data_IF_241771456738
#
_entry.id   IF_241771456738
#
_cell.length_a   1.000
_cell.length_b   1.000
_cell.length_c   1.000
_cell.angle_alpha   90.00
_cell.angle_beta   90.00
_cell.angle_gamma   90.00
#
_symmetry.space_group_name_H-M   'P 1'
#
loop_
_entity.id
_entity.type
_entity.pdbx_description
1 polymer ?
#
# COMPACT_ATOMS: atom_id res chain seq x y z
N UNK A 1 2.71 -4.96 -2.86
CA UNK A 1 2.94 -3.93 -1.90
C UNK A 1 2.68 -2.58 -2.73
N UNK A 2 2.92 -1.31 -2.63
CA UNK A 2 2.25 0.07 -3.31
C UNK A 2 3.89 0.67 -3.60
N UNK A 3 4.36 0.96 -4.56
CA UNK A 3 5.57 1.48 -4.78
C UNK A 3 5.50 3.05 -5.27
N UNK A 4 6.10 3.86 -4.51
CA UNK A 4 5.99 5.39 -5.10
C UNK A 4 7.65 5.94 -5.39
N UNK A 5 7.88 6.24 -6.68
CA UNK A 5 9.16 6.49 -6.88
C UNK A 5 9.35 7.75 -7.78
N UNK A 6 10.20 8.59 -6.32
CA UNK A 6 10.53 10.07 -6.51
C UNK A 6 11.40 10.05 -7.81
N UNK A 7 11.70 10.66 -8.79
CA UNK A 7 12.56 11.10 -9.38
C UNK A 7 13.79 11.83 -8.97
N UNK A 8 15.10 11.27 -9.05
CA UNK A 8 16.51 12.04 -8.51
C UNK A 8 16.60 11.73 -7.04
N UNK A 9 15.27 11.29 -6.24
CA UNK A 9 15.13 11.64 -4.72
C UNK A 9 15.43 10.18 -3.98
N UNK A 10 14.56 9.05 -4.60
CA UNK A 10 14.31 7.45 -4.01
C UNK A 10 12.63 7.15 -4.01
N UNK A 11 12.63 6.33 -3.75
CA UNK A 11 11.07 5.60 -3.39
C UNK A 11 10.82 4.75 -2.21
N UNK A 12 9.89 5.25 -2.25
CA UNK A 12 8.85 4.69 -0.56
C UNK A 12 8.16 3.63 -1.10
N UNK A 13 8.07 3.08 -0.25
CA UNK A 13 7.20 1.48 -0.46
C UNK A 13 5.70 1.42 0.54
N UNK A 14 4.53 0.78 0.81
CA UNK A 14 3.59 1.48 1.32
C UNK A 14 3.01 -0.54 0.96
N UNK A 15 3.42 -0.54 2.39
CA UNK A 15 3.03 -1.77 2.86
C UNK A 15 3.92 -3.10 1.83
N UNK A 16 4.48 -4.11 2.60
CA UNK A 16 5.00 -5.08 1.34
C UNK A 16 4.56 -6.38 2.24
N UNK A 17 3.57 -7.00 1.85
CA UNK A 17 3.33 -8.85 1.89
C UNK A 17 3.87 -9.37 1.52
N UNK A 18 4.39 -10.98 1.76
CA UNK A 18 5.10 -11.88 1.05
C UNK A 18 4.90 -12.08 -0.55
N UNK A 19 6.30 -12.21 -1.14
CA UNK A 19 6.30 -12.10 -2.44
C UNK A 19 6.67 -10.84 -3.17
N UNK A 20 6.31 -9.65 -2.42
CA UNK A 20 6.89 -8.68 -3.14
C UNK A 20 8.03 -8.31 -3.39
N UNK A 21 9.19 -8.51 -3.06
CA UNK A 21 10.15 -9.00 -3.69
C UNK A 21 10.49 -9.90 -5.23
N UNK A 22 9.77 -10.81 -5.27
CA UNK A 22 9.47 -11.51 -6.57
C UNK A 22 8.08 -10.89 -7.38
N UNK A 23 7.93 -10.18 -6.59
CA UNK A 23 7.13 -9.08 -8.38
C UNK A 23 7.82 -8.30 -8.37
N UNK A 24 8.75 -7.25 -7.97
CA UNK A 24 9.72 -6.95 -8.41
C UNK A 24 10.93 -7.35 -9.28
N UNK A 25 11.42 -8.96 -9.02
CA UNK A 25 12.22 -9.36 -9.67
C UNK A 25 11.43 -9.93 -11.31
N UNK A 26 10.06 -9.96 -11.18
CA UNK A 26 9.28 -9.94 -12.11
C UNK A 26 9.15 -8.79 -12.84
N UNK A 27 8.92 -7.63 -12.38
CA UNK A 27 8.85 -6.72 -12.94
C UNK A 27 10.32 -5.77 -13.74
N UNK A 28 11.21 -5.82 -12.85
CA UNK A 28 12.43 -5.04 -13.05
C UNK A 28 13.46 -5.90 -13.67
N UNK A 29 13.29 -7.37 -13.85
CA UNK A 29 14.50 -8.42 -14.24
C UNK A 29 15.05 -8.47 -13.11
N UNK A 30 15.41 -10.20 -13.51
CA UNK A 30 16.77 -10.78 -12.37
C UNK A 30 17.64 -9.72 -12.01
N UNK A 31 17.85 -10.00 -10.76
CA UNK A 31 19.01 -9.83 -10.29
C UNK A 31 20.99 -9.57 -11.51
N UNK A 32 21.57 -8.93 -11.31
CA UNK A 32 22.40 -8.51 -12.32
C UNK A 32 22.32 -8.15 -13.54
N UNK A 33 20.93 -8.22 -13.96
CA UNK A 33 20.73 -7.66 -15.37
C UNK A 33 20.36 -5.87 -15.20
N UNK A 34 21.30 -5.66 -16.37
CA UNK A 34 20.64 -4.22 -16.91
C UNK A 34 18.85 -3.79 -16.75
N UNK A 35 18.65 -2.77 -16.24
CA UNK A 35 17.55 -1.92 -16.33
C UNK A 35 17.18 -2.11 -18.37
N UNK A 36 16.35 -2.54 -18.82
CA UNK A 36 15.14 -2.41 -19.96
C UNK A 36 14.26 -1.72 -20.35
N UNK A 37 14.50 -1.29 -22.05
CA UNK A 37 13.95 -0.05 -22.43
C UNK A 37 14.50 1.50 -21.96
N UNK A 38 15.05 1.53 -21.09
CA UNK A 38 15.80 3.04 -20.21
C UNK A 38 14.93 3.08 -19.03
N UNK A 39 15.04 1.98 -18.49
CA UNK A 39 14.23 1.80 -17.20
C UNK A 39 15.13 1.15 -16.46
N UNK A 40 15.26 1.62 -15.06
CA UNK A 40 16.06 1.62 -13.74
C UNK A 40 16.18 0.06 -13.37
N UNK A 41 17.51 -1.21 -13.27
CA UNK A 41 17.57 -1.93 -12.83
C UNK A 41 16.78 -2.45 -11.28
N UNK A 42 17.06 -3.78 -11.28
CA UNK A 42 16.15 -3.60 -9.96
C UNK A 42 17.33 -3.68 -8.69
N UNK A 43 18.74 -3.38 -8.56
CA UNK A 43 19.47 -2.55 -8.00
C UNK A 43 19.40 -1.54 -7.80
N UNK A 44 19.79 -1.06 -8.30
CA UNK A 44 19.23 0.64 -8.78
C UNK A 44 17.51 0.78 -7.92
N UNK A 45 16.34 0.30 -8.26
CA UNK A 45 15.37 0.47 -7.52
C UNK A 45 15.97 0.30 -5.69
N UNK A 46 16.65 -0.98 -5.67
CA UNK A 46 16.38 -1.66 -4.00
C UNK A 46 17.35 -0.55 -3.55
N UNK A 47 18.43 0.10 -4.26
CA UNK A 47 19.38 0.80 -3.66
C UNK A 47 18.70 2.26 -3.19
N UNK A 48 17.75 2.82 -4.30
CA UNK A 48 16.82 4.02 -4.29
C UNK A 48 15.86 3.71 -3.45
N UNK A 49 15.72 2.94 -2.46
CA UNK A 49 14.65 2.73 -1.27
C UNK A 49 15.04 3.59 -0.21
N UNK A 50 14.65 4.50 -0.03
CA UNK A 50 15.02 5.43 0.96
C UNK A 50 13.58 5.37 2.11
N UNK A 51 12.09 4.75 2.06
CA UNK A 51 11.54 4.87 3.53
C UNK A 51 10.54 3.58 3.03
N UNK A 52 10.30 2.96 3.75
CA UNK A 52 8.79 1.96 3.94
C UNK A 52 8.05 2.13 4.94
N UNK A 53 6.55 2.94 4.86
CA UNK A 53 5.88 2.84 5.40
C UNK A 53 5.17 1.50 5.90
N UNK A 54 4.55 0.81 6.93
CA UNK A 54 3.62 -0.36 7.63
C UNK A 54 2.56 0.98 7.51
N UNK A 55 0.95 0.32 7.26
CA UNK A 55 -0.01 1.21 7.66
C UNK A 55 -0.29 -0.02 8.87
N UNK A 56 -0.08 -1.48 9.02
CA UNK A 56 -0.72 -2.22 9.81
C UNK A 56 -0.26 -3.64 10.46
N UNK A 57 -0.23 -4.44 11.14
CA UNK A 57 0.63 -5.68 10.97
C UNK A 57 0.04 -7.13 11.43
N UNK A 58 -0.87 -7.01 10.20
CA UNK A 58 -1.89 -8.53 9.33
C UNK A 58 -0.69 -8.80 8.13
N UNK A 59 -0.18 -9.89 8.19
CA UNK A 59 1.18 -10.65 7.56
C UNK A 59 0.90 -10.16 6.45
N UNK A 60 0.38 -10.12 5.65
CA UNK A 60 0.04 -9.62 4.23
C UNK A 60 0.26 -8.24 3.81
N UNK A 61 0.76 -7.29 4.79
CA UNK A 61 1.25 -6.12 4.76
C UNK A 61 2.65 -6.09 4.88
N UNK A 62 3.29 -6.77 5.94
CA UNK A 62 4.80 -6.68 6.19
C UNK A 62 5.75 -7.58 6.17
N UNK A 63 4.93 -9.19 5.70
CA UNK A 63 6.19 -10.04 5.70
C UNK A 63 7.04 -10.47 4.70
N UNK A 64 6.63 -9.37 3.35
CA UNK A 64 7.91 -9.50 2.22
C UNK A 64 9.06 -8.24 2.76
N UNK A 65 8.88 -7.34 3.69
CA UNK A 65 9.71 -6.41 4.39
C UNK A 65 11.16 -6.95 4.91
N UNK A 66 11.11 -7.89 5.68
CA UNK A 66 12.46 -8.85 5.72
C UNK A 66 13.03 -9.28 4.64
N UNK A 67 12.58 -10.02 3.47
CA UNK A 67 13.03 -10.10 2.62
C UNK A 67 14.06 -8.74 1.17
N UNK A 68 12.99 -8.20 1.96
CA UNK A 68 13.58 -6.59 0.98
C UNK A 68 14.70 -5.83 1.92
N UNK A 69 14.68 -5.75 3.05
CA UNK A 69 15.60 -5.39 3.98
C UNK A 69 17.10 -5.94 3.75
N UNK A 70 16.88 -7.08 3.74
CA UNK A 70 18.13 -8.42 3.64
C UNK A 70 18.57 -7.74 2.99
N UNK A 71 17.83 -7.72 1.20
CA UNK A 71 18.56 -7.69 -0.01
C UNK A 71 19.34 -6.35 0.17
N UNK A 72 18.67 -5.30 0.35
CA UNK A 72 18.99 -3.41 0.65
C UNK A 72 20.65 -3.19 1.02
N UNK A 73 19.95 -4.49 2.15
CA UNK A 73 21.45 -4.24 3.33
C UNK A 73 22.55 -4.79 2.84
N UNK A 74 23.03 -5.87 1.82
CA UNK A 74 23.39 -6.59 1.18
C UNK A 74 24.04 -6.00 -0.41
N UNK A 75 22.97 -4.86 -1.05
CA UNK A 75 23.45 -3.95 -2.16
C UNK A 75 24.60 -2.89 -1.24
N UNK A 76 24.19 -2.05 -0.11
CA UNK A 76 24.20 -0.92 0.44
C UNK A 76 25.62 -0.90 0.92
N UNK A 77 26.10 -2.38 0.93
CA UNK A 77 27.75 -2.61 1.83
C UNK A 77 28.72 -1.88 1.58
N UNK A 78 29.92 -1.57 2.77
CA UNK A 78 30.36 -0.49 2.59
C UNK A 78 30.05 0.96 1.95
N UNK A 79 28.40 1.07 2.60
CA UNK A 79 28.13 2.78 2.15
C UNK A 79 28.31 3.00 3.73
N UNK A 80 27.58 4.45 4.12
CA UNK A 80 26.78 4.96 5.08
C UNK A 80 24.97 5.26 4.74
N UNK A 81 24.36 4.04 4.19
CA UNK A 81 23.20 4.58 3.41
C UNK A 81 22.26 4.05 4.59
N UNK A 82 20.95 4.84 5.09
CA UNK A 82 20.21 4.41 5.83
C UNK A 82 19.20 4.24 4.95
N UNK A 83 18.31 3.78 6.02
CA UNK A 83 16.60 3.01 5.89
C UNK A 83 15.69 3.64 6.96
N UNK A 84 14.52 4.64 6.12
CA UNK A 84 13.57 4.83 7.46
C UNK A 84 12.37 3.62 7.36
N UNK A 85 12.04 3.16 8.37
CA UNK A 85 10.67 2.00 8.07
C UNK A 85 10.05 2.93 9.17
N UNK A 86 9.08 3.31 8.99
CA UNK A 86 7.70 4.03 9.73
C UNK A 86 6.58 2.76 9.78
N UNK A 87 6.06 2.62 10.98
CA UNK A 87 5.14 1.52 11.39
C UNK A 87 4.84 1.69 12.57
N UNK A 88 3.76 0.19 12.93
CA UNK A 88 3.66 0.62 14.39
C UNK A 88 4.43 0.04 15.49
N UNK A 89 4.43 0.79 16.58
CA UNK A 89 5.84 0.20 17.51
C UNK A 89 6.41 -1.18 17.76
N UNK A 90 5.60 -2.02 17.82
CA UNK A 90 5.56 -3.22 17.58
C UNK A 90 6.65 -4.02 16.67
N UNK A 91 6.14 -3.40 15.50
CA UNK A 91 7.19 -4.16 13.90
C UNK A 91 8.89 -3.60 14.48
N UNK A 92 8.79 -3.19 15.23
CA UNK A 92 10.46 -2.86 15.40
C UNK A 92 10.81 -3.71 16.84
N UNK A 93 10.10 -3.99 18.01
CA UNK A 93 10.44 -5.62 18.17
C UNK A 93 10.46 -6.44 17.17
N UNK A 94 9.51 -6.85 16.59
CA UNK A 94 9.83 -7.71 15.77
C UNK A 94 10.81 -7.84 14.46
N UNK A 95 11.42 -7.16 14.26
CA UNK A 95 12.11 -6.41 13.64
C UNK A 95 14.05 -7.45 13.97
N UNK A 96 13.92 -6.76 15.57
CA UNK A 96 14.96 -6.70 16.76
C UNK A 96 14.95 -8.21 16.96
N UNK A 97 14.10 -8.86 16.92
CA UNK A 97 13.57 -10.31 17.28
C UNK A 97 14.30 -11.21 15.89
N UNK A 98 13.77 -11.11 14.64
CA UNK A 98 14.20 -11.41 13.46
C UNK A 98 15.51 -11.26 13.26
N UNK A 99 16.41 -10.37 13.86
CA UNK A 99 18.07 -9.73 13.36
C UNK A 99 18.88 -10.80 14.73
N UNK A 100 18.31 -11.76 15.69
CA UNK A 100 18.92 -12.08 16.13
C UNK A 100 19.16 -13.74 15.13
N UNK A 101 18.54 -14.04 14.30
CA UNK A 101 18.54 -15.31 13.76
C UNK A 101 19.21 -14.62 12.36
N UNK A 102 18.45 -13.56 11.46
CA UNK A 102 19.38 -12.95 10.10
C UNK A 102 19.64 -11.50 10.09
N UNK A 103 21.01 -11.33 9.59
CA UNK A 103 21.20 -9.89 9.32
C UNK A 103 20.50 -8.84 8.35
N UNK A 104 19.50 -8.21 8.91
CA UNK A 104 18.62 -7.79 7.62
C UNK A 104 19.27 -6.35 7.65
N UNK A 105 20.44 -5.91 8.46
CA UNK A 105 20.87 -4.43 8.64
C UNK A 105 20.09 -3.52 9.93
N UNK A 106 20.00 -4.60 10.87
CA UNK A 106 18.91 -3.74 11.46
C UNK A 106 20.10 -2.17 12.19
N UNK A 107 21.17 -1.59 12.30
CA UNK A 107 21.86 -0.81 12.89
C UNK A 107 21.65 0.04 11.85
N UNK A 108 21.57 -0.05 10.46
CA UNK A 108 21.12 1.00 9.29
C UNK A 108 19.50 1.57 9.26
N UNK A 109 19.30 0.85 9.87
CA UNK A 109 17.41 1.15 10.08
C UNK A 109 17.10 2.16 10.83
N UNK A 110 16.60 3.15 10.39
CA UNK A 110 15.92 4.21 11.08
C UNK A 110 14.47 4.53 11.21
N UNK A 111 14.07 3.60 12.86
CA UNK A 111 12.77 3.64 12.89
C UNK A 111 11.65 4.48 13.21
N UNK A 112 10.41 4.87 12.80
CA UNK A 112 9.68 6.13 13.21
C UNK A 112 8.34 5.00 13.68
N UNK A 113 7.95 5.31 14.64
CA UNK A 113 6.63 4.84 15.37
C UNK A 113 5.47 5.95 14.66
N UNK A 114 4.61 4.89 13.61
CA UNK A 114 3.51 5.98 13.44
C UNK A 114 2.73 7.05 13.86
N UNK A 115 2.92 6.32 15.35
CA UNK A 115 2.38 7.50 16.30
C UNK A 115 2.87 8.50 16.21
N UNK A 116 4.29 8.68 16.04
CA UNK A 116 5.19 9.88 15.53
C UNK A 116 5.04 11.01 14.70
N UNK A 117 4.37 9.95 13.63
CA UNK A 117 3.53 11.10 12.28
C UNK A 117 2.14 11.34 12.47
N UNK A 118 1.59 10.90 13.31
CA UNK A 118 -0.34 10.83 13.56
C UNK A 118 0.19 12.72 13.82
N UNK A 119 -1.35 13.11 12.53
CA UNK A 119 -1.70 14.05 12.40
C UNK A 119 -2.26 14.94 13.87
N UNK A 120 -1.38 15.98 13.94
CA UNK A 120 -1.46 16.67 15.25
C UNK A 120 -2.04 18.55 14.87
N UNK A 121 -3.29 18.87 15.35
CA UNK A 121 -3.67 19.86 15.59
C UNK A 121 -2.92 21.09 16.29
N UNK A 122 -2.01 20.57 16.67
CA UNK A 122 -0.85 21.60 17.76
C UNK A 122 0.11 21.66 16.88
N UNK A 123 0.88 22.72 17.28
CA UNK A 123 2.05 23.23 16.78
C UNK A 123 3.49 22.07 17.15
N UNK A 124 3.73 21.70 16.74
CA UNK A 124 5.16 20.45 16.88
C UNK A 124 5.92 21.23 17.58
N UNK A 125 6.33 21.75 18.95
CA UNK A 125 7.90 22.61 18.90
C UNK A 125 8.95 22.36 18.58
N UNK A 126 9.27 20.87 18.45
CA UNK A 126 10.44 20.83 17.40
C UNK A 126 9.86 19.47 16.62
N UNK A 127 10.42 19.22 15.20
CA UNK A 127 10.39 18.08 14.65
C UNK A 127 11.19 17.08 14.91
N UNK A 128 11.50 15.69 15.66
CA UNK A 128 12.40 14.77 16.04
C UNK A 128 13.35 14.71 14.34
N UNK A 129 14.41 14.87 15.05
CA UNK A 129 15.54 14.52 13.74
C UNK A 129 15.45 13.46 12.46
N UNK A 130 15.34 12.65 12.71
CA UNK A 130 14.95 11.25 12.06
C UNK A 130 13.94 11.62 11.10
N UNK A 131 12.19 12.50 11.71
CA UNK A 131 11.77 12.59 10.16
C UNK A 131 11.74 13.54 9.74
N UNK A 132 12.87 14.73 10.53
CA UNK A 132 13.00 15.35 9.66
C UNK A 132 14.27 14.87 8.41
N UNK A 133 14.84 14.52 8.61
CA UNK A 133 16.27 13.76 7.75
C UNK A 133 15.21 12.87 6.81
N UNK A 134 14.14 12.32 7.38
CA UNK A 134 13.38 11.40 6.13
C UNK A 134 13.17 12.10 5.03
N UNK A 135 12.28 13.31 5.49
CA UNK A 135 11.31 14.23 4.68
C UNK A 135 12.50 15.15 3.64
N UNK A 136 13.45 15.47 4.01
CA UNK A 136 14.45 16.03 3.28
C UNK A 136 15.08 14.99 2.35
N UNK A 137 15.50 13.69 2.95
CA UNK A 137 15.88 12.49 1.48
C UNK A 137 15.18 12.81 0.71
N UNK A 138 13.68 12.52 0.83
CA UNK A 138 12.79 12.30 0.04
C UNK A 138 12.21 13.88 -0.63
N UNK A 139 12.84 14.77 -0.19
CA UNK A 139 12.49 16.54 -0.42
C UNK A 139 10.97 16.03 -0.06
N UNK A 140 9.86 15.42 0.87
CA UNK A 140 9.18 15.58 1.06
C UNK A 140 8.62 17.14 1.64
N UNK A 141 7.32 17.58 1.82
CA UNK A 141 7.18 19.15 2.41
C UNK A 141 6.13 17.77 4.08
N UNK A 142 5.78 17.29 3.99
CA UNK A 142 5.46 16.59 4.83
C UNK A 142 4.81 14.92 4.79
N UNK A 143 4.66 14.55 5.74
CA UNK A 143 4.19 12.89 6.12
C UNK A 143 3.77 12.87 7.12
N UNK A 144 1.91 12.29 6.82
CA UNK A 144 1.47 12.47 8.36
C UNK A 144 0.53 10.93 8.03
N UNK A 145 0.49 10.32 9.18
CA UNK A 145 -0.21 8.88 9.94
C UNK A 145 -1.82 9.47 9.99
N UNK A 146 -2.63 9.12 9.64
CA UNK A 146 -3.74 9.20 10.33
C UNK A 146 -4.38 7.50 11.43
N UNK A 147 -5.03 7.61 12.40
CA UNK A 147 -5.64 6.13 12.43
C UNK A 147 -6.83 5.61 11.79
N UNK A 148 -7.28 4.26 11.53
CA UNK A 148 -8.16 3.93 10.64
C UNK A 148 -8.62 3.17 11.52
N UNK A 149 -10.13 2.68 11.13
CA UNK A 149 -10.55 1.90 11.37
C UNK A 149 -10.93 0.52 10.97
N UNK A 150 -9.58 -0.15 11.69
CA UNK A 150 -9.43 -1.95 11.46
C UNK A 150 -9.13 -3.06 12.60
N UNK A 151 -7.98 -2.78 12.50
CA UNK A 151 -7.25 -3.88 13.63
C UNK A 151 -6.66 -2.86 14.96
N UNK A 152 -5.87 -2.94 16.09
CA UNK A 152 -5.72 -2.32 17.07
C UNK A 152 -4.26 -1.64 16.28
N UNK A 153 -3.90 -0.11 16.45
CA UNK A 153 -2.58 0.49 15.64
C UNK A 153 -2.57 0.74 14.51
N UNK A 154 -4.09 0.41 13.51
CA UNK A 154 -3.63 0.20 12.01
C UNK A 154 -3.78 1.95 11.57
N UNK A 155 -2.79 2.12 10.62
CA UNK A 155 -2.67 3.53 10.17
C UNK A 155 -3.18 3.72 8.54
N UNK A 156 -3.64 4.63 7.84
CA UNK A 156 -3.20 5.35 7.00
C UNK A 156 -2.14 6.72 6.86
N UNK A 157 -1.87 6.87 5.36
CA UNK A 157 -0.76 8.17 5.34
C UNK A 157 -1.15 9.04 4.39
N UNK A 158 -0.85 10.61 4.33
CA UNK A 158 -0.73 11.24 4.06
C UNK A 158 0.43 11.65 3.04
N UNK A 159 1.37 11.81 2.10
CA UNK A 159 2.03 12.20 1.49
C UNK A 159 2.29 13.07 0.38
N UNK A 160 2.93 14.65 0.99
CA UNK A 160 2.78 15.66 0.13
C UNK A 160 4.26 16.50 0.32
N UNK A 161 4.70 16.12 -0.67
CA UNK A 161 5.52 16.70 -1.66
C UNK A 161 6.16 18.01 -1.78
N UNK A 162 6.91 18.72 -1.86
CA UNK A 162 7.50 19.59 -2.13
C UNK A 162 7.65 20.68 -3.72
N UNK A 163 7.13 19.50 -4.81
CA UNK A 163 6.74 19.62 -6.15
C UNK A 163 5.05 20.07 -5.99
N UNK A 164 4.28 19.97 -4.80
CA UNK A 164 3.11 20.10 -4.68
C UNK A 164 1.85 18.88 -5.11
N UNK A 165 2.19 18.00 -5.23
CA UNK A 165 1.76 16.93 -5.42
C UNK A 165 1.44 16.04 -4.24
N UNK A 166 0.71 15.49 -3.69
CA UNK A 166 -0.33 15.00 -2.57
C UNK A 166 -1.20 13.52 -2.86
N UNK A 167 -0.18 12.15 -2.15
CA UNK A 167 -0.50 11.14 -2.27
C UNK A 167 -0.93 10.61 -0.98
N UNK A 168 -2.13 9.66 -0.90
CA UNK A 168 -3.01 9.07 0.21
C UNK A 168 -3.54 8.09 0.22
N UNK A 169 -2.75 7.14 1.04
CA UNK A 169 -2.72 5.80 1.11
C UNK A 169 -3.50 5.30 2.07
N UNK A 170 -4.85 4.32 2.23
CA UNK A 170 -5.26 3.71 3.18
C UNK A 170 -5.17 3.12 4.58
N UNK A 171 -4.19 2.38 4.03
CA UNK A 171 -3.90 0.90 4.81
C UNK A 171 -5.23 0.18 4.39
N UNK A 172 -5.33 -1.01 5.15
CA UNK A 172 -6.93 -1.47 5.47
C UNK A 172 -7.55 -0.53 6.52
N UNK A 173 -9.45 -0.15 6.54
CA UNK A 173 -9.61 0.12 6.99
C UNK A 173 -11.26 -0.24 6.50
N UNK A 174 -12.18 0.56 7.24
CA UNK A 174 -13.68 0.52 7.48
C UNK A 174 -13.81 2.58 6.98
N UNK A 175 -14.71 2.69 6.13
CA UNK A 175 -14.92 4.69 6.05
C UNK A 175 -14.70 5.33 7.54
N UNK A 176 -13.94 5.90 6.99
CA UNK A 176 -13.10 6.76 8.24
C UNK A 176 -13.21 8.07 7.98
N UNK A 177 -13.91 8.87 9.22
CA UNK A 177 -13.61 10.26 8.43
C UNK A 177 -12.37 11.29 9.06
N UNK A 178 -11.54 10.90 9.50
CA UNK A 178 -10.21 11.42 9.34
C UNK A 178 -9.21 11.11 8.23
N UNK A 179 -9.43 9.95 7.56
CA UNK A 179 -8.86 9.13 6.12
C UNK A 179 -9.86 10.32 5.39
N UNK A 180 -10.92 10.56 5.39
CA UNK A 180 -11.94 11.38 3.70
C UNK A 180 -10.99 13.03 4.79
N UNK A 181 -11.03 13.43 5.60
CA UNK A 181 -10.41 14.56 6.03
C UNK A 181 -9.00 14.72 5.10
N UNK A 182 -7.85 14.09 5.98
CA UNK A 182 -6.41 14.06 5.24
C UNK A 182 -6.81 13.94 3.48
N UNK A 183 -7.31 13.03 3.11
CA UNK A 183 -7.83 12.52 1.68
C UNK A 183 -8.29 14.21 0.53
N UNK A 184 -8.48 15.21 1.41
CA UNK A 184 -9.15 16.30 0.56
C UNK A 184 -7.88 16.88 -0.35
N UNK A 185 -8.00 17.13 -1.13
CA UNK A 185 -7.28 18.11 -2.54
C UNK A 185 -6.13 17.13 -2.29
N UNK A 186 -6.16 15.21 -2.67
CA UNK A 186 -4.91 14.58 -2.65
C UNK A 186 -5.26 14.60 -4.11
N UNK A 187 -3.73 14.28 -4.65
CA UNK A 187 -3.91 14.32 -6.14
C UNK A 187 -3.64 12.77 -6.25
N UNK A 188 -3.51 11.55 -5.80
CA UNK A 188 -4.42 10.01 -5.57
C UNK A 188 -4.97 9.89 -4.39
N UNK A 189 -5.59 9.09 -4.45
CA UNK A 189 -6.26 8.55 -2.95
C UNK A 189 -5.97 7.15 -3.83
N UNK A 190 -5.18 6.07 -2.47
CA UNK A 190 -4.85 5.16 -2.99
C UNK A 190 -5.90 3.89 -1.48
N UNK A 191 -7.19 3.74 -1.80
CA UNK A 191 -7.96 3.03 -1.42
C UNK A 191 -7.94 1.31 -1.24
N UNK A 192 -8.21 0.85 -0.18
CA UNK A 192 -8.31 -0.53 0.31
C UNK A 192 -10.48 -0.72 -0.61
N UNK A 193 -10.82 -1.73 -1.24
CA UNK A 193 -11.82 -2.14 -1.72
C UNK A 193 -11.97 -3.58 -1.38
N UNK A 194 -11.94 -4.02 -0.18
CA UNK A 194 -11.33 -5.69 -0.26
C UNK A 194 -12.37 -6.18 -0.32
N UNK A 195 -13.80 -5.65 -0.19
CA UNK A 195 -14.98 -6.80 -0.76
C UNK A 195 -16.11 -5.81 -1.61
N UNK A 196 -17.08 -6.56 -2.48
CA UNK A 196 -17.79 -6.39 -3.51
C UNK A 196 -18.88 -5.76 -2.41
N UNK A 197 -19.89 -4.94 -3.70
CA UNK A 197 -20.83 -4.31 -2.39
C UNK A 197 -21.93 -5.25 -2.09
N UNK A 198 -22.56 -6.55 -2.55
CA UNK A 198 -23.29 -7.22 -2.27
C UNK A 198 -22.82 -8.18 -0.83
N UNK A 199 -21.56 -7.84 -0.44
CA UNK A 199 -20.44 -8.68 0.59
C UNK A 199 -20.89 -7.75 1.83
N UNK A 200 -21.54 -6.67 2.42
CA UNK A 200 -21.30 -5.02 3.05
C UNK A 200 -21.32 -5.98 4.27
N UNK A 201 -22.18 -7.10 4.60
CA UNK A 201 -22.13 -7.75 5.93
C UNK A 201 -20.56 -8.41 6.31
N UNK A 202 -20.25 -8.91 5.12
CA UNK A 202 -18.93 -9.49 5.20
C UNK A 202 -17.78 -8.41 5.75
N UNK A 203 -17.63 -6.94 5.29
CA UNK A 203 -16.99 -5.74 5.07
C UNK A 203 -17.11 -5.32 6.46
N UNK A 204 -18.27 -5.49 7.02
CA UNK A 204 -18.69 -4.79 8.63
C UNK A 204 -17.82 -5.38 9.76
N UNK A 205 -18.05 -7.21 9.26
CA UNK A 205 -17.54 -7.92 10.43
C UNK A 205 -15.80 -8.08 10.00
N UNK A 206 -15.44 -7.89 8.76
CA UNK A 206 -13.81 -7.94 8.82
C UNK A 206 -13.22 -6.95 8.39
N UNK A 207 -13.99 -5.39 8.65
CA UNK A 207 -13.41 -4.14 8.87
C UNK A 207 -12.56 -3.71 7.97
N UNK A 208 -13.26 -3.90 6.69
CA UNK A 208 -12.68 -3.34 5.01
C UNK A 208 -13.82 -2.56 4.12
N UNK A 209 -13.37 -2.04 3.70
CA UNK A 209 -14.04 -1.02 2.43
C UNK A 209 -15.18 -1.96 1.59
N UNK A 210 -15.93 -1.71 1.05
CA UNK A 210 -16.73 -2.24 0.09
C UNK A 210 -16.11 -1.09 -1.34
N UNK A 211 -16.18 -1.65 -2.63
CA UNK A 211 -16.28 -1.16 -3.65
C UNK A 211 -16.77 0.73 -3.50
N UNK A 212 -18.71 0.49 -3.33
CA UNK A 212 -18.98 1.65 -3.26
C UNK A 212 -18.94 2.54 -1.93
N UNK A 213 -18.19 2.26 -0.89
CA UNK A 213 -17.23 2.75 0.27
C UNK A 213 -16.09 3.88 -0.44
N UNK A 214 -15.42 2.93 -1.18
CA UNK A 214 -14.22 4.01 -1.83
C UNK A 214 -14.21 5.17 -2.79
N UNK A 215 -15.46 5.31 -3.16
CA UNK A 215 -15.46 5.37 -4.82
C UNK A 215 -15.53 7.23 -4.57
N UNK A 216 -15.32 8.02 -3.64
CA UNK A 216 -14.85 9.41 -4.58
C UNK A 216 -12.96 9.93 -4.76
N UNK A 217 -13.40 9.64 -5.86
CA UNK A 217 -11.85 10.30 -7.17
C UNK A 217 -10.88 9.36 -5.97
N UNK A 218 -10.66 8.03 -6.33
CA UNK A 218 -10.00 7.03 -5.85
C UNK A 218 -9.46 6.11 -7.06
N UNK A 219 -7.73 5.55 -6.74
CA UNK A 219 -7.46 4.11 -7.32
C UNK A 219 -8.11 3.03 -6.11
N UNK A 220 -8.24 2.39 -6.64
CA UNK A 220 -8.75 1.02 -6.03
C UNK A 220 -7.76 -0.29 -5.62
N UNK A 221 -7.04 -0.13 -4.18
CA UNK A 221 -6.60 -1.68 -4.42
C UNK A 221 -6.71 -2.28 -3.63
N UNK A 222 -5.58 -3.56 -2.98
CA UNK A 222 -6.21 -4.72 -2.34
C UNK A 222 -7.50 -5.17 -2.47
N UNK A 223 -8.04 -6.03 -3.53
CA UNK A 223 -8.86 -6.72 -3.71
C UNK A 223 -8.60 -7.73 -3.25
N UNK A 224 -9.69 -8.35 -2.68
CA UNK A 224 -9.55 -10.16 -2.65
C UNK A 224 -8.97 -11.31 -3.45
N UNK A 225 -8.02 -11.46 -3.06
CA UNK A 225 -6.89 -12.50 -3.58
C UNK A 225 -7.42 -13.89 -4.29
N UNK A 226 -8.57 -14.15 -4.10
CA UNK A 226 -9.18 -15.30 -3.86
C UNK A 226 -10.17 -15.55 -5.77
N UNK A 227 -9.60 -14.33 -6.28
CA UNK A 227 -9.74 -14.14 -7.77
C UNK A 227 -9.49 -13.07 -8.41
N UNK A 228 -8.82 -12.99 -9.59
CA UNK A 228 -8.76 -12.05 -10.45
C UNK A 228 -9.71 -11.54 -10.65
N UNK A 229 -10.04 -10.36 -10.48
CA UNK A 229 -11.47 -9.77 -10.46
C UNK A 229 -11.25 -8.05 -10.84
N UNK A 230 -11.93 -7.67 -12.03
CA UNK A 230 -12.23 -6.51 -11.94
C UNK A 230 -13.45 -6.14 -11.05
N UNK A 231 -13.52 -4.97 -10.27
CA UNK A 231 -15.04 -5.02 -9.19
C UNK A 231 -15.88 -4.31 -10.15
N UNK A 232 -17.17 -5.16 -10.11
CA UNK A 232 -17.97 -4.42 -10.81
C UNK A 232 -18.58 -3.40 -10.20
N UNK A 233 -18.24 -1.68 -10.80
CA UNK A 233 -18.90 -1.10 -10.45
C UNK A 233 -20.68 -0.78 -11.45
N UNK A 234 -21.41 -0.19 -10.50
CA UNK A 234 -22.68 0.34 -10.60
C UNK A 234 -22.73 0.94 -12.01
N UNK A 235 -21.39 1.91 -11.70
CA UNK A 235 -21.71 3.11 -12.60
C UNK A 235 -20.54 3.96 -12.84
N UNK A 236 -20.02 4.33 -14.04
CA UNK A 236 -18.42 4.51 -14.49
C UNK A 236 -17.47 5.45 -13.72
N UNK A 237 -18.26 6.00 -12.83
CA UNK A 237 -17.88 7.29 -11.81
C UNK A 237 -16.88 8.31 -12.42
N UNK A 238 -16.19 8.11 -13.21
CA UNK A 238 -15.33 9.38 -13.86
C UNK A 238 -14.28 9.86 -13.66
N UNK A 239 -13.74 9.09 -12.19
CA UNK A 239 -12.71 9.54 -11.34
C UNK A 239 -11.67 7.88 -10.72
N UNK A 240 -12.59 6.99 -11.01
CA UNK A 240 -12.15 5.69 -10.59
C UNK A 240 -11.07 4.93 -11.34
N UNK A 241 -9.98 4.67 -10.57
CA UNK A 241 -8.88 3.59 -11.26
C UNK A 241 -8.94 2.13 -10.82
N UNK A 242 -8.82 1.08 -11.41
CA UNK A 242 -8.67 0.11 -10.95
C UNK A 242 -6.78 -0.15 -11.01
N UNK A 243 -6.75 -0.83 -10.21
CA UNK A 243 -4.90 -0.74 -10.16
C UNK A 243 -4.79 -2.85 -9.96
N UNK A 244 -4.14 -3.25 -10.67
CA UNK A 244 -3.54 -4.49 -10.79
C UNK A 244 -2.02 -4.65 -10.77
N UNK A 245 -1.90 -6.25 -10.48
CA UNK A 245 -0.10 -6.55 -10.20
C UNK A 245 0.65 -5.96 -11.05
N UNK A 246 1.50 -5.35 -10.85
CA UNK A 246 2.75 -4.78 -11.64
C UNK A 246 2.02 -3.77 -12.49
N UNK A 247 0.95 -3.07 -12.10
CA UNK A 247 0.86 -1.60 -12.95
C UNK A 247 1.45 -0.59 -12.84
N UNK A 248 2.43 0.23 -13.50
CA UNK A 248 2.89 0.98 -13.16
C UNK A 248 2.05 2.78 -13.81
N UNK A 249 1.93 4.09 -13.16
CA UNK A 249 1.49 4.57 -13.75
C UNK A 249 2.06 5.98 -13.08
N UNK A 250 2.20 7.30 -14.43
CA UNK A 250 2.66 8.20 -14.02
C UNK A 250 1.47 9.33 -13.23
N UNK A 251 1.82 10.25 -12.50
CA UNK A 251 1.06 11.28 -12.15
C UNK A 251 0.08 12.23 -12.87
N UNK A 252 0.86 11.48 -14.23
CA UNK A 252 0.67 12.78 -15.17
C UNK A 252 -0.45 12.34 -16.48
N UNK A 253 -0.30 10.68 -15.91
CA UNK A 253 -1.49 9.52 -16.54
C UNK A 253 -2.21 9.13 -15.94
N UNK A 254 -2.64 10.04 -14.66
CA UNK A 254 -3.76 9.18 -13.55
C UNK A 254 -4.65 9.66 -14.44
N UNK A 255 -4.98 10.71 -15.22
CA UNK A 255 -6.42 11.18 -15.71
C UNK A 255 -7.05 10.20 -16.80
N UNK A 256 -5.79 9.25 -17.21
CA UNK A 256 -6.61 7.99 -18.20
C UNK A 256 -7.17 6.60 -17.49
N UNK A 257 -6.54 6.46 -16.26
CA UNK A 257 -7.32 5.37 -15.39
C UNK A 257 -8.86 5.38 -15.32
N UNK A 258 -9.57 5.98 -15.58
CA UNK A 258 -10.95 6.07 -15.61
C UNK A 258 -11.59 5.62 -16.51
N UNK A 259 -10.97 6.64 -17.78
CA UNK A 259 -11.35 6.16 -18.87
C UNK A 259 -10.96 4.77 -19.56
N UNK A 260 -9.62 3.57 -18.73
CA UNK A 260 -9.93 2.17 -19.08
C UNK A 260 -11.02 0.91 -18.53
N UNK A 261 -11.37 1.49 -17.32
CA UNK A 261 -12.83 1.29 -16.24
C UNK A 261 -13.66 0.33 -17.68
N UNK A 262 -14.01 0.76 -18.72
CA UNK A 262 -15.26 0.33 -19.74
C UNK A 262 -14.12 -0.74 -20.38
N UNK A 263 -13.40 -0.50 -20.84
CA UNK A 263 -11.93 -1.42 -21.83
C UNK A 263 -12.00 -3.18 -20.41
N UNK A 264 -11.74 -2.83 -19.45
CA UNK A 264 -11.52 -3.55 -18.55
C UNK A 264 -12.69 -4.69 -18.29
N UNK A 265 -14.14 -4.00 -17.89
CA UNK A 265 -15.16 -4.75 -17.78
C UNK A 265 -15.42 -5.60 -19.18
N UNK A 266 -15.04 -5.33 -20.32
CA UNK A 266 -14.95 -6.47 -21.20
C UNK A 266 -14.26 -7.14 -21.51
N UNK A 267 -12.49 -7.03 -21.33
CA UNK A 267 -11.70 -7.49 -20.84
C UNK A 267 -11.47 -8.79 -19.93
N UNK A 268 -12.46 -8.18 -18.93
CA UNK A 268 -12.87 -9.67 -17.91
C UNK A 268 -14.14 -10.14 -17.76
N UNK A 269 -15.10 -10.00 -19.03
CA UNK A 269 -16.27 -10.17 -19.45
C UNK A 269 -16.72 -11.60 -18.35
N UNK A 270 -15.68 -12.78 -19.28
CA UNK A 270 -15.94 -13.87 -19.00
C UNK A 270 -15.81 -14.31 -18.04
N UNK A 271 -15.07 -13.90 -17.03
CA UNK A 271 -14.75 -13.93 -15.82
C UNK A 271 -15.86 -13.48 -14.83
N UNK A 272 -16.51 -12.24 -14.88
CA UNK A 272 -17.53 -11.94 -14.39
C UNK A 272 -18.79 -12.71 -15.02
N UNK A 273 -18.93 -13.55 -16.00
CA UNK A 273 -20.00 -14.28 -16.30
C UNK A 273 -20.05 -15.41 -15.84
N UNK A 274 -19.16 -16.16 -15.36
CA UNK A 274 -19.00 -17.45 -15.11
C UNK A 274 -19.06 -16.97 -13.29
N UNK A 275 -19.26 -16.03 -12.71
CA UNK A 275 -20.18 -16.03 -11.18
C UNK A 275 -21.33 -16.23 -11.48
N UNK A 276 -22.51 -16.40 -12.07
CA UNK A 276 -23.64 -16.84 -11.91
C UNK A 276 -23.38 -18.72 -12.49
N UNK A 277 -23.82 -19.41 -11.63
CA UNK A 277 -24.12 -19.93 -10.63
C UNK A 277 -23.48 -20.96 -8.93
N UNK A 278 -22.64 -20.20 -8.56
CA UNK A 278 -21.92 -21.40 -7.47
C UNK A 278 -21.67 -20.90 -6.28
N UNK A 279 -22.55 -19.58 -5.89
CA UNK A 279 -22.53 -18.99 -4.36
C UNK A 279 -23.53 -19.47 -3.40
N UNK A 280 -24.88 -20.11 -4.58
CA UNK A 280 -26.31 -20.92 -4.01
C UNK A 280 -25.79 -21.90 -3.12
N UNK A 281 -24.63 -22.94 -3.36
CA UNK A 281 -24.60 -24.03 -2.63
C UNK A 281 -24.08 -24.02 -1.66
N UNK A 282 -22.96 -22.78 -1.41
CA UNK A 282 -22.52 -23.07 0.10
C UNK A 282 -23.15 -21.53 1.24
N UNK A 283 -24.17 -21.16 1.02
CA UNK A 283 -24.87 -20.80 1.75
C UNK A 283 -25.89 -21.33 2.53
N UNK A 284 -26.32 -22.48 1.74
CA UNK A 284 -27.35 -23.32 2.60
C UNK A 284 -26.53 -24.65 3.56
N UNK A 285 -25.47 -25.18 3.40
CA UNK A 285 -24.87 -26.08 4.35
C UNK A 285 -24.24 -25.11 5.54
N UNK A 286 -24.38 -23.94 6.13
CA UNK A 286 -24.01 -23.68 7.12
C UNK A 286 -25.25 -23.42 8.18
N UNK A 287 -26.72 -23.48 7.99
CA UNK A 287 -27.95 -23.37 8.46
C UNK A 287 -28.38 -24.84 9.52
N UNK A 288 -27.88 -26.01 8.83
CA UNK A 288 -28.44 -27.52 9.04
C UNK A 288 -28.04 -28.22 10.07
N UNK A 289 -26.76 -27.59 11.19
CA UNK A 289 -26.28 -28.47 12.04
C UNK A 289 -26.84 -27.86 13.34
N UNK A 290 -27.73 -27.08 13.46
CA UNK A 290 -28.22 -26.54 15.07
C UNK A 290 -29.49 -26.87 15.44
N UNK A 291 -30.14 -27.94 14.91
CA UNK A 291 -31.39 -28.59 15.35
C UNK A 291 -31.41 -30.24 15.61
N UNK A 292 -30.81 -30.41 16.80
CA UNK A 292 -30.98 -31.32 17.78
C UNK A 292 -30.31 -31.78 19.07
#
# INVERSE_FOLDING_TARGET
>A
GTIITIPSCGSIILDAGEGTLGSMIRHFGPLGSPGRDGRMSLEEFLRGIKCIFISHLHADHHFGVVRILDMWNRLQHGTDAVIYVAAPGRFMKWLDEYSDVQDIGLSRIRFIDNRNLLRRNTPIKSIDSTIQAMLNSLKLQRMESVEVIHCAAAYGVSIEHTQGWKIVYSGDTRPCEDLILVGKNATLLIHEATFENDLIEDALEKRHSTTEEAVKSVLLTHFSQRYPKVPIFTDDHGTVGISFDLMEVTIGDLYKLPKYVRALKILYADECAKRKPMEAKFAITKYETNIL
#
